data_IF_083376532322
#
_entry.id   IF_083376532322
#
_cell.length_a   1.000
_cell.length_b   1.000
_cell.length_c   1.000
_cell.angle_alpha   90.00
_cell.angle_beta   90.00
_cell.angle_gamma   90.00
#
_symmetry.space_group_name_H-M   'P 1'
#
loop_
_entity.id
_entity.type
_entity.pdbx_description
1 polymer ?
#
# COMPACT_ATOMS: atom_id res chain seq x y z
N UNK A 1 16.60 30.47 7.72
CA UNK A 1 16.18 29.13 7.64
C UNK A 1 17.02 27.97 6.82
N UNK A 2 18.02 27.36 6.95
CA UNK A 2 18.54 26.38 6.06
C UNK A 2 17.44 26.09 5.44
N UNK A 3 17.15 25.82 4.33
CA UNK A 3 16.63 24.96 3.23
C UNK A 3 16.98 23.50 3.32
N UNK A 4 15.55 22.99 3.72
CA UNK A 4 15.40 21.84 3.39
C UNK A 4 15.23 20.95 1.93
N UNK A 5 16.39 20.42 1.87
CA UNK A 5 17.07 20.08 0.38
C UNK A 5 16.76 18.29 -0.01
N UNK A 6 16.57 17.91 -0.88
CA UNK A 6 16.09 16.37 -1.10
C UNK A 6 17.14 15.64 -0.89
N UNK A 7 18.51 16.21 -0.65
CA UNK A 7 19.45 15.24 -0.33
C UNK A 7 20.07 15.25 0.77
N UNK A 8 19.09 15.78 1.75
CA UNK A 8 19.00 15.49 3.15
C UNK A 8 18.79 13.96 3.68
N UNK A 9 19.49 13.39 4.59
CA UNK A 9 18.89 12.17 5.36
C UNK A 9 17.64 12.40 6.47
N UNK A 10 17.00 11.31 6.31
CA UNK A 10 15.86 11.40 7.11
C UNK A 10 15.50 11.97 8.60
N UNK A 11 16.67 11.53 8.93
CA UNK A 11 16.85 11.95 10.73
C UNK A 11 17.23 13.17 10.50
N UNK A 12 18.01 13.71 9.24
CA UNK A 12 18.62 15.41 9.52
C UNK A 12 17.24 16.33 9.29
N UNK A 13 16.19 15.73 8.38
CA UNK A 13 15.25 16.48 8.33
C UNK A 13 14.22 16.27 9.40
N UNK A 14 14.15 15.55 10.20
CA UNK A 14 13.47 15.12 11.41
C UNK A 14 13.74 16.07 12.21
N UNK A 15 14.99 15.59 12.78
CA UNK A 15 16.20 17.10 13.59
C UNK A 15 15.60 18.43 13.13
N UNK A 16 15.20 18.99 11.81
CA UNK A 16 15.05 20.25 11.71
C UNK A 16 13.74 20.83 11.68
N UNK A 17 12.65 19.62 11.45
CA UNK A 17 11.23 20.16 11.48
C UNK A 17 10.78 19.94 13.08
N UNK A 18 11.82 19.30 14.28
CA UNK A 18 11.67 19.30 15.52
C UNK A 18 11.87 20.33 16.18
N UNK A 19 12.85 21.15 16.02
CA UNK A 19 13.48 22.05 16.15
C UNK A 19 12.99 23.59 15.67
N UNK A 20 12.51 23.28 14.53
CA UNK A 20 11.86 24.50 13.61
C UNK A 20 10.28 24.78 14.51
N UNK A 21 9.70 23.74 14.62
CA UNK A 21 8.03 23.52 15.28
C UNK A 21 8.40 23.99 17.01
N UNK A 22 9.37 24.18 17.44
CA UNK A 22 10.20 24.46 18.45
C UNK A 22 10.48 26.20 19.06
N UNK A 23 11.15 26.01 17.99
CA UNK A 23 11.34 27.61 17.93
C UNK A 23 10.09 28.09 17.30
N UNK A 24 9.16 28.19 16.86
CA UNK A 24 7.88 28.95 16.48
C UNK A 24 8.13 29.32 14.97
N UNK A 25 9.26 28.74 14.25
CA UNK A 25 9.62 29.61 12.93
C UNK A 25 9.36 28.46 12.12
N UNK A 26 8.22 28.07 11.99
CA UNK A 26 7.46 27.44 10.84
C UNK A 26 6.77 27.84 10.06
N UNK A 27 6.47 27.91 8.57
CA UNK A 27 5.17 28.56 7.96
C UNK A 27 3.97 27.14 8.29
N UNK A 28 3.17 27.06 8.81
CA UNK A 28 1.84 26.57 8.71
C UNK A 28 1.20 26.22 7.29
N UNK A 29 1.92 25.03 6.39
CA UNK A 29 1.32 25.13 5.42
C UNK A 29 0.00 23.79 5.34
N UNK A 30 -1.16 24.20 5.83
CA UNK A 30 -1.83 23.07 5.64
C UNK A 30 -1.55 22.25 4.10
N UNK A 31 -1.15 20.59 4.56
CA UNK A 31 -1.26 19.88 2.89
C UNK A 31 -2.41 19.19 3.28
N UNK A 32 -3.42 19.61 2.57
CA UNK A 32 -4.61 18.61 2.63
C UNK A 32 -4.12 17.27 1.84
N UNK A 33 -4.41 16.08 2.83
CA UNK A 33 -4.58 15.01 2.24
C UNK A 33 -5.42 14.81 1.73
N UNK A 34 -5.96 13.97 0.17
CA UNK A 34 -7.38 13.55 0.25
C UNK A 34 -6.93 12.06 0.39
N UNK A 35 -8.39 11.54 1.27
CA UNK A 35 -8.14 9.53 1.23
C UNK A 35 -9.78 9.43 0.36
N UNK A 36 -9.10 8.30 -0.68
CA UNK A 36 -10.13 7.95 -1.47
C UNK A 36 -10.31 5.98 -1.11
N UNK A 37 -11.28 6.20 -0.31
CA UNK A 37 -11.45 4.38 -0.38
C UNK A 37 -12.64 3.71 -1.11
N UNK A 38 -11.60 3.26 -2.18
CA UNK A 38 -12.99 2.05 -3.58
C UNK A 38 -12.80 0.69 -2.69
N UNK A 39 -14.29 0.76 -1.89
CA UNK A 39 -14.96 -0.26 -1.76
C UNK A 39 -15.30 -0.85 -3.26
N UNK A 40 -14.66 -2.05 -3.18
CA UNK A 40 -14.53 -2.49 -4.82
C UNK A 40 -15.77 -3.27 -5.29
N UNK A 41 -16.84 -2.19 -5.14
CA UNK A 41 -17.83 -2.49 -5.90
C UNK A 41 -17.89 -2.19 -7.12
N UNK A 42 -18.54 -2.94 -7.99
CA UNK A 42 -18.53 -3.78 -9.32
C UNK A 42 -18.10 -2.25 -10.51
N UNK A 43 -19.52 -1.67 -10.08
CA UNK A 43 -19.87 -0.46 -10.64
C UNK A 43 -18.93 0.33 -10.58
N UNK A 44 -17.76 0.86 -9.91
CA UNK A 44 -17.04 1.60 -9.70
C UNK A 44 -15.26 1.42 -10.66
N UNK A 45 -15.10 -0.21 -10.41
CA UNK A 45 -14.33 -0.40 -11.49
C UNK A 45 -13.99 0.27 -12.37
N UNK A 46 -14.46 1.00 -13.46
CA UNK A 46 -14.73 1.64 -14.85
C UNK A 46 -14.24 2.79 -13.94
N UNK A 47 -14.24 3.70 -13.16
CA UNK A 47 -13.87 5.20 -12.53
C UNK A 47 -12.63 4.68 -12.11
N UNK A 48 -12.09 4.17 -11.34
CA UNK A 48 -11.23 4.11 -10.90
C UNK A 48 -9.60 5.28 -11.16
N UNK A 49 -9.56 4.65 -12.80
CA UNK A 49 -8.81 5.59 -13.65
C UNK A 49 -8.61 7.16 -13.80
N UNK A 50 -9.87 7.62 -13.35
CA UNK A 50 -10.12 8.73 -12.89
C UNK A 50 -9.19 9.74 -11.27
N UNK A 51 -8.88 8.84 -10.35
CA UNK A 51 -8.60 9.14 -9.51
C UNK A 51 -6.99 8.43 -9.31
N UNK A 52 -6.42 7.89 -10.36
CA UNK A 52 -5.09 7.66 -10.27
C UNK A 52 -4.29 8.59 -10.72
N UNK A 53 -3.49 8.83 -9.82
CA UNK A 53 -2.45 10.28 -9.97
C UNK A 53 -0.94 10.25 -9.92
N UNK A 54 -0.23 10.75 -10.64
CA UNK A 54 0.96 10.15 -10.26
C UNK A 54 2.18 10.78 -9.25
N UNK A 55 1.25 11.19 -7.98
CA UNK A 55 1.52 11.79 -6.93
C UNK A 55 1.12 11.12 -5.56
N UNK A 56 0.34 10.05 -5.98
CA UNK A 56 -0.62 9.24 -5.26
C UNK A 56 0.45 8.35 -4.27
N UNK A 57 0.03 7.76 -3.10
CA UNK A 57 0.18 6.28 -2.28
C UNK A 57 -0.60 5.76 -2.28
N UNK A 58 -0.57 4.71 -2.98
CA UNK A 58 -1.76 4.04 -3.37
C UNK A 58 -1.67 2.35 -2.02
N UNK A 59 -2.82 2.27 -1.10
CA UNK A 59 -2.83 1.14 -0.22
C UNK A 59 -3.54 -0.03 -0.93
N UNK A 60 -3.36 -1.15 -1.46
CA UNK A 60 -3.22 -2.14 -1.72
C UNK A 60 -3.66 -3.23 -0.76
N UNK A 61 -5.14 -3.12 -0.03
CA UNK A 61 -5.51 -4.33 0.30
C UNK A 61 -5.59 -5.81 -0.15
N UNK A 62 -5.45 -6.78 0.08
CA UNK A 62 -5.92 -8.16 0.22
C UNK A 62 -6.42 -9.28 1.18
N UNK A 63 -7.15 -10.43 1.09
CA UNK A 63 -7.59 -11.13 2.27
C UNK A 63 -5.73 -12.05 2.34
N UNK A 64 -5.39 -11.92 3.16
CA UNK A 64 -4.31 -12.72 3.68
C UNK A 64 -4.54 -14.32 4.00
N UNK A 65 -5.54 -13.99 4.77
CA UNK A 65 -6.05 -15.61 5.29
C UNK A 65 -6.29 -16.64 4.25
N UNK A 66 -6.43 -16.52 3.05
CA UNK A 66 -6.90 -17.10 2.07
C UNK A 66 -5.32 -17.77 1.08
N UNK A 67 -4.89 -16.66 0.78
CA UNK A 67 -3.66 -16.86 -0.05
C UNK A 67 -3.40 -16.34 -1.47
N UNK A 68 -2.21 -16.31 -1.84
CA UNK A 68 -2.16 -15.79 -3.31
C UNK A 68 -2.84 -16.78 -4.43
N UNK A 69 -2.84 -17.71 -4.59
CA UNK A 69 -3.28 -18.54 -5.72
C UNK A 69 -5.01 -19.36 -5.38
N UNK A 70 -5.38 -18.89 -4.13
CA UNK A 70 -7.10 -19.08 -3.77
C UNK A 70 -8.04 -17.92 -4.84
N UNK A 71 -9.17 -18.12 -5.03
CA UNK A 71 -9.97 -17.37 -5.90
C UNK A 71 -10.63 -16.18 -4.59
N UNK A 72 -10.60 -14.88 -4.67
CA UNK A 72 -11.15 -14.14 -3.86
C UNK A 72 -12.52 -14.27 -3.68
N UNK A 73 -13.38 -14.51 -2.81
CA UNK A 73 -14.80 -14.68 -2.59
C UNK A 73 -15.51 -13.34 -3.00
N UNK A 74 -16.38 -13.32 -3.78
CA UNK A 74 -17.46 -11.78 -3.73
C UNK A 74 -16.97 -11.77 -5.11
N UNK A 75 -15.85 -11.72 -5.71
CA UNK A 75 -15.23 -11.20 -6.78
C UNK A 75 -15.28 -12.76 -8.19
N UNK A 76 -16.28 -11.95 -8.71
CA UNK A 76 -16.69 -12.94 -10.05
C UNK A 76 -15.91 -12.81 -11.12
N UNK A 77 -15.59 -11.15 -11.38
CA UNK A 77 -15.01 -10.60 -12.65
C UNK A 77 -14.04 -9.50 -12.19
N UNK A 78 -12.76 -9.23 -13.19
CA UNK A 78 -11.99 -8.43 -13.24
C UNK A 78 -12.08 -8.51 -14.94
N UNK A 79 -12.11 -7.01 -14.97
CA UNK A 79 -11.63 -6.43 -16.46
C UNK A 79 -10.33 -7.60 -17.15
N UNK A 80 -10.87 -7.85 -18.12
CA UNK A 80 -9.43 -8.51 -19.10
C UNK A 80 -8.86 -9.98 -18.32
N UNK A 81 -9.90 -10.55 -17.11
CA UNK A 81 -9.67 -11.90 -16.76
C UNK A 81 -11.56 -12.39 -17.32
N UNK A 82 -11.13 -13.87 -17.45
CA UNK A 82 -11.78 -14.72 -17.88
C UNK A 82 -12.11 -16.05 -16.69
N UNK A 83 -13.18 -15.79 -15.95
CA UNK A 83 -13.75 -16.56 -14.65
C UNK A 83 -12.90 -16.20 -13.15
N UNK A 84 -13.23 -17.05 -12.42
CA UNK A 84 -13.08 -16.23 -10.75
C UNK A 84 -11.37 -15.90 -10.53
N UNK A 85 -11.01 -14.72 -10.40
CA UNK A 85 -9.72 -14.30 -9.98
C UNK A 85 -9.34 -14.66 -8.72
N UNK A 86 -8.10 -15.36 -8.84
CA UNK A 86 -7.10 -15.43 -7.73
C UNK A 86 -7.06 -14.37 -7.00
N UNK A 87 -6.87 -13.81 -5.33
CA UNK A 87 -5.42 -12.62 -5.23
C UNK A 87 -4.64 -12.47 -5.74
N UNK A 88 -3.91 -13.47 -6.64
CA UNK A 88 -2.64 -12.82 -7.13
C UNK A 88 -3.06 -12.18 -8.53
N UNK A 89 -4.08 -12.89 -9.12
CA UNK A 89 -4.89 -12.10 -10.32
C UNK A 89 -5.26 -10.56 -9.91
N UNK A 90 -5.94 -10.31 -8.86
CA UNK A 90 -6.09 -8.98 -8.48
C UNK A 90 -5.05 -7.85 -8.40
N UNK A 91 -4.08 -8.52 -7.30
CA UNK A 91 -2.99 -7.81 -6.96
C UNK A 91 -1.96 -7.26 -8.19
N UNK A 92 -2.18 -8.14 -9.09
CA UNK A 92 -1.45 -7.38 -10.88
C UNK A 92 -2.22 -6.86 -11.64
N UNK A 93 -3.80 -6.79 -11.50
CA UNK A 93 -4.66 -6.49 -11.71
C UNK A 93 -4.51 -4.69 -11.79
N UNK A 94 -4.94 -4.60 -10.62
CA UNK A 94 -4.43 -3.23 -9.86
C UNK A 94 -2.87 -2.47 -10.02
N UNK A 95 -2.00 -3.43 -9.65
CA UNK A 95 -0.43 -2.55 -9.82
C UNK A 95 -0.33 -2.17 -11.23
N UNK A 96 -1.18 -3.21 -12.22
CA UNK A 96 -1.00 -2.85 -13.90
C UNK A 96 -1.87 -1.54 -14.14
N UNK A 97 -2.96 -1.48 -13.35
CA UNK A 97 -3.66 -0.17 -13.67
C UNK A 97 -3.31 1.35 -13.29
N UNK A 98 -2.35 0.94 -12.00
CA UNK A 98 -1.79 2.06 -11.28
C UNK A 98 -0.80 2.59 -11.97
N UNK A 99 0.12 1.41 -12.57
CA UNK A 99 1.49 1.97 -13.20
C UNK A 99 0.43 2.48 -14.63
N UNK A 100 -0.33 1.94 -15.14
CA UNK A 100 -0.56 2.41 -16.60
C UNK A 100 -1.06 3.87 -16.12
N UNK A 101 -2.05 4.17 -15.57
CA UNK A 101 -2.58 5.81 -15.50
C UNK A 101 -1.67 6.69 -15.03
N UNK A 102 -0.79 6.12 -13.79
CA UNK A 102 0.40 6.99 -13.76
C UNK A 102 1.05 7.70 -15.04
N UNK A 103 1.04 8.77 -15.52
CA UNK A 103 1.79 9.21 -16.44
C UNK A 103 3.39 9.75 -16.16
N UNK A 104 3.54 10.07 -14.87
CA UNK A 104 5.16 10.31 -14.47
C UNK A 104 5.50 9.51 -13.76
N UNK A 105 6.44 8.44 -13.25
CA UNK A 105 7.15 8.02 -12.60
C UNK A 105 8.21 8.63 -12.25
N UNK A 106 8.66 9.36 -11.26
CA UNK A 106 9.62 9.30 -10.69
C UNK A 106 10.04 8.66 -10.07
N UNK A 107 11.64 8.51 -9.62
CA UNK A 107 12.22 7.14 -8.65
C UNK A 107 10.98 7.05 -7.26
N UNK A 108 10.64 5.83 -7.41
CA UNK A 108 9.92 5.85 -6.15
C UNK A 108 8.47 5.93 -6.24
N UNK A 109 7.63 6.09 -7.18
CA UNK A 109 6.58 7.03 -7.77
C UNK A 109 6.01 6.73 -8.74
N UNK A 110 4.50 5.76 -8.62
CA UNK A 110 3.49 5.67 -7.91
C UNK A 110 4.18 4.77 -6.60
N UNK A 111 3.74 4.89 -5.38
CA UNK A 111 4.31 4.52 -4.10
C UNK A 111 2.80 3.11 -4.09
N UNK A 112 2.88 1.74 -3.84
CA UNK A 112 2.00 0.84 -4.00
C UNK A 112 2.32 -0.23 -2.48
N UNK A 113 2.02 0.28 -1.58
CA UNK A 113 1.87 -0.87 -0.48
C UNK A 113 1.12 -1.58 -0.30
N UNK A 114 1.17 -3.05 -0.34
CA UNK A 114 0.39 -4.37 0.26
C UNK A 114 0.35 -4.07 1.43
N UNK A 115 -1.40 -4.39 1.49
CA UNK A 115 -2.26 -4.56 3.48
C UNK A 115 -2.41 -5.72 3.21
N UNK A 116 -2.04 -7.21 3.96
CA UNK A 116 -2.90 -7.87 4.05
C UNK A 116 -4.09 -7.96 5.09
N UNK A 117 -5.12 -8.73 4.92
CA UNK A 117 -6.24 -8.61 6.23
C UNK A 117 -6.37 -9.59 6.52
N UNK A 118 -7.46 -9.83 7.69
CA UNK A 118 -7.82 -11.15 8.33
C UNK A 118 -6.83 -11.91 9.33
N UNK A 119 -6.20 -10.98 10.08
CA UNK A 119 -4.84 -11.67 10.46
C UNK A 119 -5.50 -12.26 11.74
N UNK A 120 -6.83 -11.96 12.21
CA UNK A 120 -7.53 -13.43 13.09
C UNK A 120 -8.20 -14.53 12.59
N UNK A 121 -8.22 -14.31 11.83
CA UNK A 121 -8.16 -15.92 10.97
C UNK A 121 -7.72 -16.77 11.92
N UNK A 122 -7.72 -18.23 12.55
CA UNK A 122 -6.95 -18.96 12.80
C UNK A 122 -6.27 -20.04 11.71
N UNK A 123 -5.07 -20.15 11.65
CA UNK A 123 -4.57 -21.32 10.68
C UNK A 123 -3.88 -21.98 11.00
N UNK A 124 -4.41 -23.51 11.50
CA UNK A 124 -3.78 -24.86 11.87
C UNK A 124 -2.52 -25.12 11.20
N UNK A 125 -2.14 -24.50 10.26
CA UNK A 125 -0.53 -24.79 10.05
C UNK A 125 0.34 -23.83 9.95
N UNK A 126 0.14 -22.48 10.44
CA UNK A 126 0.80 -21.38 10.84
C UNK A 126 0.72 -20.74 11.52
N UNK A 127 2.29 -20.41 12.20
CA UNK A 127 2.10 -18.92 13.08
C UNK A 127 1.91 -17.88 12.18
N UNK A 128 1.64 -16.35 13.28
CA UNK A 128 1.52 -15.49 12.15
C UNK A 128 2.59 -14.66 11.34
N UNK A 129 3.60 -15.12 12.05
CA UNK A 129 4.88 -14.78 11.48
C UNK A 129 5.16 -15.81 10.57
N UNK A 130 4.76 -17.20 10.28
CA UNK A 130 5.45 -17.43 9.51
C UNK A 130 4.19 -17.58 8.13
N UNK A 131 2.99 -17.43 8.55
CA UNK A 131 2.11 -17.07 7.26
C UNK A 131 2.68 -15.57 6.41
N UNK A 132 2.84 -14.16 7.43
CA UNK A 132 3.56 -13.04 6.93
C UNK A 132 4.49 -13.32 6.01
N UNK A 133 5.78 -14.14 6.37
CA UNK A 133 6.67 -14.48 5.52
C UNK A 133 6.56 -15.30 4.15
N UNK A 134 5.30 -16.11 4.49
CA UNK A 134 5.15 -16.93 3.42
C UNK A 134 4.48 -16.21 2.22
N UNK A 135 3.72 -14.89 2.67
CA UNK A 135 3.19 -14.64 2.01
C UNK A 135 4.24 -13.55 1.02
N UNK A 136 4.97 -12.94 1.97
CA UNK A 136 6.20 -12.11 1.58
C UNK A 136 6.99 -12.87 0.32
N UNK A 137 7.20 -13.90 0.63
CA UNK A 137 7.81 -14.89 -0.88
C UNK A 137 6.74 -15.01 -1.93
N UNK A 138 6.08 -15.44 -1.49
CA UNK A 138 4.77 -15.74 -2.91
C UNK A 138 4.83 -14.08 -3.48
N UNK A 139 4.30 -12.53 -2.96
CA UNK A 139 4.56 -11.53 -3.56
C UNK A 139 5.84 -11.27 -4.11
N UNK A 140 7.04 -11.65 -3.52
CA UNK A 140 8.13 -11.70 -4.18
C UNK A 140 8.17 -12.17 -5.46
N UNK A 141 7.98 -13.49 -5.26
CA UNK A 141 7.79 -14.28 -6.77
C UNK A 141 7.24 -13.54 -7.86
N UNK A 142 5.46 -13.22 -7.46
CA UNK A 142 4.80 -13.05 -8.06
C UNK A 142 5.39 -11.39 -8.97
N UNK A 143 6.19 -10.88 -8.10
CA UNK A 143 6.49 -9.56 -8.80
C UNK A 143 7.82 -9.60 -8.96
N UNK A 144 8.53 -10.34 -9.13
CA UNK A 144 10.24 -10.60 -9.30
C UNK A 144 10.46 -10.20 -10.53
N UNK A 145 10.26 -10.27 -11.90
CA UNK A 145 10.26 -10.22 -13.24
C UNK A 145 9.31 -9.00 -13.48
N UNK A 146 8.68 -8.48 -12.17
CA UNK A 146 7.69 -7.56 -13.26
C UNK A 146 8.24 -5.94 -13.25
N UNK A 147 8.35 -5.17 -13.99
CA UNK A 147 8.28 -3.72 -14.50
C UNK A 147 8.08 -2.54 -13.60
N UNK A 148 7.26 -3.13 -12.77
CA UNK A 148 6.86 -2.20 -11.90
C UNK A 148 7.46 -2.36 -10.26
N UNK A 149 8.21 -3.63 -9.99
CA UNK A 149 8.78 -3.89 -8.56
C UNK A 149 9.31 -2.76 -7.58
N UNK A 150 9.79 -1.72 -8.35
CA UNK A 150 10.39 -0.67 -7.97
C UNK A 150 9.52 0.22 -7.10
N UNK A 151 8.03 -0.06 -7.47
CA UNK A 151 6.97 1.14 -6.87
C UNK A 151 6.27 0.05 -5.79
N UNK A 152 6.45 -0.79 -5.42
CA UNK A 152 5.99 -1.80 -4.74
C UNK A 152 6.40 -2.01 -3.39
N UNK A 153 5.67 -1.96 -2.16
CA UNK A 153 5.98 -2.05 -0.81
C UNK A 153 5.62 -2.78 0.10
N UNK A 154 5.74 -4.16 0.03
CA UNK A 154 5.13 -5.47 0.78
C UNK A 154 6.20 -6.37 1.77
N UNK A 155 7.21 -5.08 2.34
CA UNK A 155 8.75 -5.82 2.87
C UNK A 155 8.89 -5.01 3.90
N UNK A 156 8.55 -5.21 5.22
CA UNK A 156 7.44 -5.84 5.65
C UNK A 156 6.18 -5.99 5.34
N UNK A 157 5.44 -7.28 5.28
CA UNK A 157 4.43 -7.20 4.76
C UNK A 157 3.29 -6.55 5.96
N UNK A 158 2.64 -5.59 5.97
CA UNK A 158 1.50 -5.42 6.85
C UNK A 158 0.64 -6.04 6.99
N UNK A 159 0.07 -6.47 8.16
CA UNK A 159 -0.93 -7.97 8.17
C UNK A 159 -1.65 -7.54 9.47
N UNK A 160 -2.97 -7.06 9.11
CA UNK A 160 -4.17 -6.12 10.07
C UNK A 160 -5.03 -7.28 9.88
N UNK A 161 -5.79 -6.85 11.20
CA UNK A 161 -7.17 -7.41 11.50
C UNK A 161 -7.53 -6.15 11.69
N UNK A 162 -8.39 -5.78 10.72
CA UNK A 162 -9.24 -4.58 10.03
C UNK A 162 -10.65 -4.44 11.32
N UNK A 163 -11.02 -5.45 11.13
CA UNK A 163 -12.03 -5.01 12.62
C UNK A 163 -11.89 -4.69 13.83
N UNK A 164 -10.48 -5.13 14.65
CA UNK A 164 -9.74 -4.47 15.86
C UNK A 164 -9.29 -2.93 15.37
N UNK A 165 -9.37 -2.20 16.00
CA UNK A 165 -9.20 -0.94 15.94
C UNK A 165 -7.76 -0.63 16.12
N UNK A 166 -7.41 -1.75 17.65
CA UNK A 166 -6.17 -1.09 18.47
C UNK A 166 -5.03 -2.73 17.53
N UNK A 167 -5.30 -2.57 16.65
CA UNK A 167 -4.57 -3.31 16.15
C UNK A 167 -3.01 -3.20 15.95
N UNK A 168 -2.02 -3.03 16.78
CA UNK A 168 -0.14 -2.41 16.22
C UNK A 168 0.13 -2.18 15.06
N UNK A 169 -0.24 -3.15 14.28
CA UNK A 169 -0.03 -2.84 12.62
C UNK A 169 -0.92 -1.56 12.27
N UNK A 170 -1.66 -1.58 12.65
CA UNK A 170 -3.00 -0.60 11.85
C UNK A 170 -2.51 0.61 12.50
N UNK A 171 -1.63 0.86 13.31
CA UNK A 171 -0.59 2.06 14.31
C UNK A 171 0.30 2.61 13.69
N UNK A 172 1.11 1.68 13.49
CA UNK A 172 2.25 1.77 12.56
C UNK A 172 2.33 2.02 10.81
N UNK A 173 1.13 1.56 10.23
CA UNK A 173 0.39 2.04 9.33
C UNK A 173 0.24 3.88 9.27
N UNK A 174 -0.16 3.86 10.32
CA UNK A 174 -0.63 5.45 10.20
C UNK A 174 0.73 6.09 10.57
N UNK A 175 1.71 5.67 11.29
CA UNK A 175 2.71 6.73 11.75
C UNK A 175 3.59 6.55 10.11
N UNK A 176 3.69 5.49 9.55
CA UNK A 176 4.50 5.48 8.27
C UNK A 176 4.14 5.92 6.91
N UNK A 177 2.43 6.21 7.18
CA UNK A 177 1.72 7.00 6.18
C UNK A 177 1.91 8.26 6.43
N UNK A 178 2.22 8.77 8.06
CA UNK A 178 2.52 10.09 8.39
C UNK A 178 4.43 10.72 8.83
N UNK A 179 5.04 9.85 8.01
CA UNK A 179 6.35 9.92 7.74
C UNK A 179 6.88 10.19 6.60
N UNK A 180 5.27 10.35 5.48
CA UNK A 180 6.13 10.31 4.03
C UNK A 180 7.68 11.40 4.33
N UNK A 181 8.54 10.79 3.76
CA UNK A 181 9.84 11.33 3.70
C UNK A 181 9.74 12.18 2.40
#
# INVERSE_FOLDING_TARGET
MKEITANMSPDKIHELIVKAVQEGKYKQMIVPIDIWDFGGQKDYYMTHQLFITSRGIFVLMFNGSIGLHQHMPGLNFLPGHFGKPTVAVYLLHWVNSILTYCNRTDDGFPKIIFVATHKDEKWFQWTQEARRTHLENELQQLFETHGGLKHLEFKPLIFVDATNPDDAEITDLREDNAKGN
#
